data_IF_374529199105
#
_entry.id   IF_374529199105
#
_cell.length_a   1.000
_cell.length_b   1.000
_cell.length_c   1.000
_cell.angle_alpha   90.00
_cell.angle_beta   90.00
_cell.angle_gamma   90.00
#
_symmetry.space_group_name_H-M   'P 1'
#
loop_
_entity.id
_entity.type
_entity.pdbx_description
1 polymer ?
#
# COMPACT_ATOMS: atom_id res chain seq x y z
N UNK A 1 11.81 51.93 69.87
CA UNK A 1 11.59 53.14 69.26
C UNK A 1 11.32 52.15 68.07
N UNK A 2 9.71 52.02 67.42
CA UNK A 2 9.21 52.20 65.89
C UNK A 2 9.66 50.39 65.79
N UNK A 3 8.53 49.74 65.47
CA UNK A 3 7.54 49.10 64.18
C UNK A 3 7.90 47.88 63.83
N UNK A 4 7.16 47.57 62.94
CA UNK A 4 7.08 46.06 62.14
C UNK A 4 7.21 46.99 60.36
N UNK A 5 7.65 45.99 59.53
CA UNK A 5 6.28 45.71 58.58
C UNK A 5 7.12 44.67 57.58
N UNK A 6 5.91 43.63 57.00
CA UNK A 6 5.85 42.11 56.18
C UNK A 6 6.68 42.61 54.58
N UNK A 7 6.46 41.85 54.16
CA UNK A 7 7.11 41.68 53.03
C UNK A 7 7.27 40.37 51.50
N UNK A 8 5.86 40.13 51.39
CA UNK A 8 5.42 39.03 50.62
C UNK A 8 5.86 39.16 49.57
N UNK A 9 5.73 37.63 48.48
CA UNK A 9 5.12 37.28 47.36
C UNK A 9 6.32 37.68 46.20
N UNK A 10 6.91 36.54 45.76
CA UNK A 10 7.23 36.82 44.44
C UNK A 10 7.94 34.75 44.11
N UNK A 11 7.23 34.16 43.99
CA UNK A 11 7.55 32.48 43.94
C UNK A 11 6.70 31.82 43.05
N UNK A 12 5.57 32.21 42.76
CA UNK A 12 4.16 31.58 42.02
C UNK A 12 3.97 31.73 40.13
N UNK A 13 5.03 32.77 39.79
CA UNK A 13 5.34 32.82 38.19
C UNK A 13 5.71 31.88 37.87
N UNK A 14 7.20 31.18 37.91
CA UNK A 14 8.15 30.11 37.34
C UNK A 14 7.43 28.67 37.37
N UNK A 15 6.79 28.66 38.18
CA UNK A 15 6.55 26.44 38.53
C UNK A 15 5.64 26.84 37.58
N UNK A 16 4.51 27.80 36.88
CA UNK A 16 3.39 27.46 36.09
C UNK A 16 4.08 27.06 34.07
N UNK A 17 5.16 28.10 34.02
CA UNK A 17 5.33 27.52 32.73
C UNK A 17 6.81 26.64 32.61
N UNK A 18 7.26 25.86 33.77
CA UNK A 18 7.87 24.75 34.33
C UNK A 18 7.32 23.25 33.70
N UNK A 19 5.89 23.29 34.29
CA UNK A 19 4.92 22.58 34.49
C UNK A 19 4.13 22.00 32.82
N UNK A 20 4.15 23.60 32.24
CA UNK A 20 3.43 23.16 30.44
C UNK A 20 4.68 22.72 29.81
N UNK A 21 5.71 22.74 29.98
CA UNK A 21 6.79 22.20 29.33
C UNK A 21 7.46 21.14 29.55
N UNK A 22 7.21 20.58 30.46
CA UNK A 22 6.62 19.15 30.93
C UNK A 22 5.69 17.87 30.59
N UNK A 23 4.62 19.08 30.32
CA UNK A 23 3.42 18.14 29.93
C UNK A 23 3.50 17.95 28.05
N UNK A 24 4.27 18.61 27.94
CA UNK A 24 4.48 18.40 26.18
C UNK A 24 5.51 17.08 25.98
N UNK A 25 5.77 16.32 26.22
CA UNK A 25 6.54 14.94 26.05
C UNK A 25 6.45 14.32 25.57
N UNK A 26 4.39 13.81 25.35
CA UNK A 26 4.11 12.68 24.68
C UNK A 26 3.23 13.23 23.96
N UNK A 27 2.74 14.01 23.05
CA UNK A 27 2.45 14.85 22.16
C UNK A 27 2.73 15.76 21.40
N UNK A 28 2.96 15.34 20.03
CA UNK A 28 3.63 16.19 19.44
C UNK A 28 2.50 16.91 18.57
N UNK A 29 2.64 18.41 18.33
CA UNK A 29 1.57 18.68 17.65
C UNK A 29 2.30 19.10 16.18
N UNK A 30 1.82 18.45 14.77
CA UNK A 30 2.59 18.27 13.67
C UNK A 30 1.64 19.86 12.63
N UNK A 31 0.47 19.89 13.03
CA UNK A 31 0.12 21.00 12.78
C UNK A 31 -0.95 21.46 13.44
N UNK A 32 -1.59 22.25 12.93
CA UNK A 32 -3.02 23.12 14.03
C UNK A 32 -4.30 22.38 13.68
N UNK A 33 -4.27 21.45 14.74
CA UNK A 33 -5.56 20.39 15.39
C UNK A 33 -4.75 19.07 15.19
N UNK A 34 -3.56 18.83 14.46
CA UNK A 34 -2.86 17.52 14.32
C UNK A 34 -1.81 17.09 15.25
N UNK A 35 -1.88 16.32 15.43
CA UNK A 35 -1.15 15.80 16.92
C UNK A 35 -0.43 13.79 16.25
N UNK A 36 0.81 14.17 16.67
CA UNK A 36 1.88 12.67 16.53
C UNK A 36 2.04 12.47 18.33
N UNK A 37 1.85 11.28 18.23
CA UNK A 37 2.33 10.52 19.65
C UNK A 37 2.81 9.03 20.05
N UNK A 38 3.08 8.70 20.87
CA UNK A 38 3.37 7.36 21.43
C UNK A 38 2.37 6.76 22.30
N UNK A 39 2.66 5.71 22.98
CA UNK A 39 1.20 4.54 23.36
C UNK A 39 0.99 5.96 25.25
N UNK A 40 2.26 6.94 25.15
CA UNK A 40 1.74 7.68 26.29
C UNK A 40 0.90 8.36 26.42
N UNK A 41 0.82 8.86 25.15
CA UNK A 41 -0.10 10.12 24.81
C UNK A 41 -1.70 9.81 24.81
N UNK A 42 -2.00 8.68 25.17
CA UNK A 42 -3.70 8.18 24.84
C UNK A 42 -3.74 7.25 26.63
N UNK A 43 -2.38 6.88 27.33
CA UNK A 43 -2.42 6.32 28.73
C UNK A 43 -2.77 7.54 29.67
N UNK A 44 -3.10 8.66 28.92
CA UNK A 44 -3.68 9.93 30.11
C UNK A 44 -4.15 10.79 30.00
N UNK A 45 -5.75 10.41 29.77
CA UNK A 45 -7.15 11.23 28.89
C UNK A 45 -7.04 12.32 29.37
N UNK A 46 -6.68 13.18 29.97
CA UNK A 46 -6.76 14.62 30.85
C UNK A 46 -5.59 15.36 29.45
N UNK A 47 -4.25 14.82 29.23
CA UNK A 47 -3.71 15.48 27.97
C UNK A 47 -4.74 15.54 26.42
N UNK A 48 -5.24 14.30 26.07
CA UNK A 48 -6.24 14.48 24.97
C UNK A 48 -7.15 15.25 25.09
N UNK A 49 -7.64 15.66 26.68
CA UNK A 49 -8.91 16.73 26.89
C UNK A 49 -8.35 17.99 26.79
N UNK A 50 -7.27 18.20 27.26
CA UNK A 50 -6.62 19.67 27.21
C UNK A 50 -5.84 19.80 25.68
N UNK A 51 -5.27 19.37 25.06
CA UNK A 51 -5.44 19.52 23.81
C UNK A 51 -6.50 19.25 22.58
N UNK A 52 -7.65 19.10 23.20
CA UNK A 52 -9.04 19.44 22.71
C UNK A 52 -9.05 18.58 21.64
N UNK A 53 -8.63 17.00 21.70
CA UNK A 53 -8.14 15.94 20.88
C UNK A 53 -9.74 15.24 21.06
N UNK A 54 -10.43 15.13 20.19
CA UNK A 54 -11.36 14.57 19.53
C UNK A 54 -11.63 13.29 18.78
N UNK A 55 -10.73 12.88 18.00
CA UNK A 55 -10.26 12.08 17.19
C UNK A 55 -9.34 11.27 17.43
N UNK A 56 -9.18 10.33 17.60
CA UNK A 56 -8.03 8.94 17.99
C UNK A 56 -7.69 8.04 16.81
N UNK A 57 -6.62 8.25 16.04
CA UNK A 57 -6.08 7.02 15.10
C UNK A 57 -4.85 6.27 15.79
N UNK A 58 -5.10 5.38 15.98
CA UNK A 58 -4.43 4.26 16.59
C UNK A 58 -3.72 3.29 15.63
N UNK A 59 -2.69 3.30 15.24
CA UNK A 59 -1.68 1.97 14.24
C UNK A 59 -0.27 1.19 15.33
N UNK A 60 -0.99 0.39 15.72
CA UNK A 60 -0.53 -0.18 16.87
C UNK A 60 -0.63 -2.09 16.68
N UNK A 61 0.20 -2.93 17.37
CA UNK A 61 -0.32 -4.18 17.60
C UNK A 61 -1.74 -4.71 18.27
N UNK A 62 -2.04 -3.79 19.70
CA UNK A 62 -3.50 -4.03 20.03
C UNK A 62 -3.89 -1.91 20.54
N UNK A 63 -5.39 -2.84 20.61
CA UNK A 63 -6.22 -1.40 20.41
C UNK A 63 -5.94 -1.17 22.04
N UNK A 64 -5.86 0.31 22.23
CA UNK A 64 -5.90 1.13 23.60
C UNK A 64 -6.63 0.91 24.57
N UNK A 65 -6.48 0.39 25.64
CA UNK A 65 -8.23 0.45 26.49
C UNK A 65 -8.05 1.31 27.09
N UNK A 66 -8.98 2.37 26.59
CA UNK A 66 -9.66 3.82 27.04
C UNK A 66 -10.96 3.20 28.03
N UNK A 67 -9.92 2.90 29.09
CA UNK A 67 -10.92 2.74 30.77
C UNK A 67 -12.14 3.95 30.46
N UNK A 68 -13.06 3.26 30.32
CA UNK A 68 -14.75 4.09 29.90
C UNK A 68 -14.62 4.47 31.11
N UNK A 69 -14.24 6.04 31.42
CA UNK A 69 -14.48 7.00 32.05
C UNK A 69 -14.85 8.29 31.62
N UNK A 70 -15.23 9.49 32.43
CA UNK A 70 -15.79 9.95 31.82
C UNK A 70 -14.89 11.24 31.40
N UNK A 71 -14.79 11.48 29.74
CA UNK A 71 -13.78 12.13 29.48
C UNK A 71 -13.60 11.61 27.60
N UNK A 72 -14.71 9.98 27.57
CA UNK A 72 -14.34 9.66 26.18
C UNK A 72 -15.66 9.99 25.32
N UNK A 73 -16.53 10.36 25.76
CA UNK A 73 -17.88 10.60 25.28
C UNK A 73 -17.61 11.49 23.96
N UNK A 74 -18.08 10.94 23.03
CA UNK A 74 -18.34 11.86 21.46
C UNK A 74 -16.30 11.58 20.59
N UNK A 75 -15.70 10.56 21.45
CA UNK A 75 -13.84 10.55 20.90
C UNK A 75 -14.26 9.51 19.43
N UNK A 76 -14.04 9.79 18.20
CA UNK A 76 -14.06 8.84 17.13
C UNK A 76 -12.43 8.68 17.08
N UNK A 77 -12.68 6.90 17.18
CA UNK A 77 -11.31 6.48 17.06
C UNK A 77 -11.39 5.52 15.23
N UNK A 78 -10.17 5.40 15.45
CA UNK A 78 -9.61 4.63 14.07
C UNK A 78 -8.86 3.46 14.60
N UNK A 79 -9.06 2.32 14.95
CA UNK A 79 -8.12 1.00 14.94
C UNK A 79 -7.32 0.29 13.67
N UNK A 80 -6.11 0.85 13.34
CA UNK A 80 -5.44 -0.58 12.23
C UNK A 80 -4.25 -1.32 12.99
N UNK A 81 -4.59 -2.18 12.98
CA UNK A 81 -3.67 -3.42 13.73
C UNK A 81 -1.82 -3.61 12.67
N UNK A 82 -1.15 -3.29 13.09
CA UNK A 82 0.59 -3.10 12.56
C UNK A 82 1.49 -3.18 13.76
N UNK A 83 2.52 -4.42 13.32
CA UNK A 83 3.11 -4.06 13.90
C UNK A 83 4.48 -3.80 13.13
N UNK A 84 5.63 -2.86 14.14
CA UNK A 84 6.31 -2.20 13.51
C UNK A 84 7.63 -3.26 12.97
N UNK A 85 7.46 -4.10 11.82
CA UNK A 85 8.37 -4.38 11.17
C UNK A 85 8.07 -3.93 9.54
N UNK A 86 9.51 -4.20 8.84
CA UNK A 86 9.33 -4.07 7.20
C UNK A 86 8.15 -4.74 6.45
N UNK A 87 7.70 -6.09 7.18
CA UNK A 87 7.18 -6.65 6.41
C UNK A 87 5.85 -6.20 6.67
N UNK A 88 5.17 -5.63 7.56
CA UNK A 88 4.04 -5.12 7.81
C UNK A 88 3.42 -4.41 6.58
N UNK A 89 1.99 -4.78 6.27
CA UNK A 89 1.20 -4.08 5.08
C UNK A 89 0.64 -3.14 5.64
N UNK A 90 1.14 -1.85 6.19
CA UNK A 90 0.60 -0.15 6.49
C UNK A 90 -0.41 0.21 5.06
N UNK A 91 0.25 0.33 3.47
CA UNK A 91 0.30 0.47 2.66
C UNK A 91 -1.26 0.70 1.69
N UNK A 92 -1.94 -0.95 2.24
CA UNK A 92 -3.18 -0.96 2.17
C UNK A 92 -3.99 -0.30 2.85
N UNK A 93 -3.73 0.70 4.16
CA UNK A 93 -4.59 1.11 5.06
C UNK A 93 -4.07 2.49 4.94
N UNK A 94 -3.20 2.84 4.31
CA UNK A 94 -3.18 4.59 3.94
C UNK A 94 -4.42 5.24 3.58
N UNK A 95 -5.39 5.15 2.70
CA UNK A 95 -6.44 5.57 2.14
C UNK A 95 -7.10 5.95 3.46
N UNK A 96 -7.26 4.67 3.95
CA UNK A 96 -8.81 4.89 5.37
C UNK A 96 -8.01 5.81 6.64
N UNK A 97 -7.09 5.68 6.80
CA UNK A 97 -5.96 6.49 7.89
C UNK A 97 -5.96 7.71 7.22
N UNK A 98 -5.84 8.19 5.96
CA UNK A 98 -5.83 9.26 5.72
C UNK A 98 -7.42 10.44 5.65
N UNK A 99 -7.76 9.08 4.74
CA UNK A 99 -9.15 10.11 5.13
C UNK A 99 -10.32 10.32 6.32
N UNK A 100 -9.61 9.32 7.61
CA UNK A 100 -10.11 9.57 8.89
C UNK A 100 -9.39 10.73 9.02
N UNK A 101 -8.62 11.15 9.11
CA UNK A 101 -7.85 12.27 9.60
C UNK A 101 -8.34 13.68 8.89
N UNK A 102 -8.54 13.54 7.72
CA UNK A 102 -9.12 14.88 6.39
C UNK A 102 -10.71 14.75 7.27
N UNK A 103 -11.40 14.00 7.29
CA UNK A 103 -12.48 13.71 7.97
C UNK A 103 -12.86 14.38 9.51
N UNK A 104 -12.06 14.41 10.37
CA UNK A 104 -12.05 14.74 11.37
C UNK A 104 -11.57 16.14 11.50
N UNK A 105 -10.44 16.57 10.56
CA UNK A 105 -10.41 17.74 10.60
C UNK A 105 -11.10 18.82 9.65
N UNK A 106 -11.85 18.06 9.01
CA UNK A 106 -12.96 19.34 8.56
C UNK A 106 -14.36 18.87 9.10
N UNK A 107 -14.02 18.44 10.11
CA UNK A 107 -15.54 18.14 11.17
C UNK A 107 -15.09 19.45 12.51
N UNK A 108 -13.90 19.98 11.91
CA UNK A 108 -13.05 21.10 13.36
C UNK A 108 -12.69 20.14 14.37
N UNK A 109 -12.69 18.58 14.33
CA UNK A 109 -11.95 18.42 15.29
C UNK A 109 -10.54 18.09 15.57
N UNK A 110 -9.78 17.98 16.61
CA UNK A 110 -8.21 17.69 16.97
C UNK A 110 -7.90 16.28 16.60
N UNK A 111 -6.75 16.19 16.19
CA UNK A 111 -7.01 14.52 16.21
C UNK A 111 -5.64 14.30 16.26
N UNK A 112 -5.39 12.82 17.13
CA UNK A 112 -4.26 12.18 17.58
C UNK A 112 -4.13 10.90 16.74
N UNK A 113 -2.68 10.95 16.00
CA UNK A 113 -2.00 9.70 15.40
C UNK A 113 -0.98 9.09 16.37
N UNK A 114 -1.41 8.03 16.66
CA UNK A 114 -0.49 7.59 17.56
C UNK A 114 -0.01 6.01 17.25
N UNK A 115 0.90 5.80 18.22
CA UNK A 115 1.72 3.75 17.84
C UNK A 115 2.11 3.68 19.21
N UNK A 116 3.17 2.71 19.36
CA UNK A 116 3.32 2.47 20.47
C UNK A 116 4.91 4.14 20.95
N UNK A 117 5.79 3.79 20.30
CA UNK A 117 6.80 4.57 20.31
C UNK A 117 6.27 6.47 19.50
N UNK A 118 5.71 6.25 19.05
CA UNK A 118 5.31 7.15 18.23
C UNK A 118 6.58 7.79 17.24
N UNK A 119 7.20 6.42 16.67
CA UNK A 119 8.56 6.91 16.16
C UNK A 119 8.30 6.60 14.61
N UNK A 120 7.37 5.24 13.88
CA UNK A 120 7.45 4.41 13.10
C UNK A 120 6.13 4.62 12.45
N UNK A 121 5.27 3.90 12.62
CA UNK A 121 3.93 3.49 12.37
C UNK A 121 3.11 4.71 12.36
N UNK A 122 2.95 5.47 13.66
CA UNK A 122 2.33 6.82 13.76
C UNK A 122 2.70 7.91 12.35
N UNK A 123 4.35 7.63 12.31
CA UNK A 123 4.99 8.66 11.62
C UNK A 123 5.08 8.77 9.95
N UNK A 124 4.46 7.01 9.56
CA UNK A 124 4.17 6.66 8.35
C UNK A 124 2.97 6.83 7.86
N UNK A 125 1.91 6.96 8.57
CA UNK A 125 0.55 7.45 8.25
C UNK A 125 0.58 9.20 8.50
N UNK A 126 0.82 9.69 9.31
CA UNK A 126 1.56 11.24 9.67
C UNK A 126 2.19 11.26 7.71
N UNK A 127 2.85 11.13 7.57
CA UNK A 127 3.95 11.40 6.10
C UNK A 127 3.31 11.11 4.93
N UNK A 128 2.04 10.04 4.92
CA UNK A 128 0.95 10.06 4.09
C UNK A 128 0.15 10.90 3.83
N UNK A 129 -0.68 11.14 4.75
CA UNK A 129 -1.39 12.17 5.02
C UNK A 129 -0.89 13.65 4.17
N UNK A 130 0.41 14.10 4.39
CA UNK A 130 1.09 15.24 4.18
C UNK A 130 1.49 14.90 2.82
N UNK A 131 1.33 13.50 2.22
CA UNK A 131 2.29 13.43 0.36
C UNK A 131 0.56 13.74 -0.07
N UNK A 132 -0.71 13.38 0.76
CA UNK A 132 -1.73 13.01 -0.23
C UNK A 132 -2.60 14.75 0.15
N UNK A 133 -2.27 14.84 0.86
CA UNK A 133 -3.27 16.33 1.22
C UNK A 133 -1.98 17.26 -0.04
N UNK A 134 -0.90 17.42 0.45
CA UNK A 134 -0.32 18.69 0.38
C UNK A 134 0.67 18.35 -1.45
N UNK A 135 0.12 17.37 -1.90
CA UNK A 135 0.85 16.80 -3.07
C UNK A 135 2.80 16.51 -3.04
N UNK A 136 2.90 16.35 -1.70
CA UNK A 136 4.09 16.50 -1.75
C UNK A 136 4.62 14.86 -2.17
N UNK A 137 6.08 14.74 -2.57
CA UNK A 137 6.69 13.40 -2.47
C UNK A 137 7.53 13.27 -0.98
N UNK A 138 7.17 11.89 -0.99
CA UNK A 138 7.77 11.27 0.18
C UNK A 138 8.95 11.84 0.76
N UNK A 139 10.21 11.82 -0.26
CA UNK A 139 11.08 12.35 0.63
C UNK A 139 10.90 14.28 1.18
N UNK A 140 10.18 14.90 0.59
CA UNK A 140 9.72 16.76 1.04
C UNK A 140 8.72 16.78 2.28
N UNK A 141 7.59 15.47 2.04
CA UNK A 141 6.56 15.07 3.34
C UNK A 141 7.27 15.14 4.62
N UNK A 142 8.40 13.38 4.31
CA UNK A 142 9.06 13.21 5.63
C UNK A 142 10.41 14.33 6.15
N UNK A 143 10.75 15.07 5.37
CA UNK A 143 11.70 16.11 5.23
C UNK A 143 10.59 16.95 6.39
N UNK A 144 10.06 17.55 5.92
CA UNK A 144 9.15 18.41 6.77
C UNK A 144 8.60 18.12 8.16
N UNK A 145 8.53 16.99 7.81
CA UNK A 145 8.01 16.04 9.49
C UNK A 145 8.83 15.73 10.40
N UNK A 146 10.46 15.91 9.48
CA UNK A 146 11.61 15.79 10.73
C UNK A 146 11.80 17.37 11.27
N UNK A 147 11.61 18.07 10.28
CA UNK A 147 11.79 19.44 10.73
C UNK A 147 11.31 19.37 12.19
N UNK A 148 9.79 19.44 12.38
CA UNK A 148 9.03 19.17 13.89
C UNK A 148 9.35 17.70 14.75
N UNK A 149 9.77 16.64 14.12
CA UNK A 149 10.14 15.26 15.00
C UNK A 149 10.91 15.18 14.64
N UNK A 150 12.13 15.55 14.98
CA UNK A 150 13.95 14.94 14.60
C UNK A 150 14.04 13.15 14.81
N UNK A 151 13.18 12.83 15.87
CA UNK A 151 13.54 11.35 16.17
C UNK A 151 12.69 10.63 15.75
N UNK A 152 11.81 10.89 14.36
CA UNK A 152 10.78 10.48 13.64
C UNK A 152 11.93 9.81 12.97
N UNK A 153 11.72 8.22 12.36
CA UNK A 153 12.57 7.10 12.01
C UNK A 153 11.95 6.06 11.05
N UNK A 154 10.99 5.76 10.64
CA UNK A 154 9.86 4.85 9.92
C UNK A 154 11.15 3.84 9.65
N UNK A 155 10.94 2.76 9.39
CA UNK A 155 11.71 1.25 8.80
C UNK A 155 11.36 1.29 7.34
N UNK A 156 12.56 0.81 7.16
CA UNK A 156 12.59 0.45 5.45
C UNK A 156 11.74 -0.29 4.55
N UNK A 157 10.61 -0.80 5.27
CA UNK A 157 9.40 -1.04 4.59
C UNK A 157 8.37 -0.25 4.27
N UNK A 158 8.13 0.52 5.50
CA UNK A 158 7.41 1.48 5.58
C UNK A 158 7.79 2.74 4.58
N UNK A 159 8.83 3.08 4.36
CA UNK A 159 9.74 3.89 3.67
C UNK A 159 8.84 3.52 2.14
N UNK A 160 9.27 2.40 2.00
CA UNK A 160 9.03 1.68 0.46
C UNK A 160 7.91 1.75 0.05
N UNK A 161 6.89 1.93 1.03
CA UNK A 161 5.82 1.69 1.15
C UNK A 161 4.99 3.04 0.74
N UNK A 162 5.30 3.94 0.98
CA UNK A 162 5.41 5.14 0.87
C UNK A 162 5.49 5.82 -0.57
N UNK A 163 6.60 5.36 -0.98
CA UNK A 163 7.44 5.75 -2.30
C UNK A 163 6.14 4.74 -3.33
N UNK A 164 5.83 3.49 -2.85
CA UNK A 164 4.83 3.32 -3.92
C UNK A 164 3.73 3.50 -3.79
N UNK A 165 3.14 4.23 -2.87
CA UNK A 165 2.21 5.18 -2.34
C UNK A 165 2.18 6.63 -3.54
N UNK A 166 3.41 7.18 -3.37
CA UNK A 166 3.47 8.18 -4.33
C UNK A 166 3.15 7.97 -6.00
N UNK A 167 4.01 6.71 -6.38
CA UNK A 167 3.94 5.80 -7.75
C UNK A 167 2.75 6.08 -8.19
N UNK A 168 1.61 5.27 -7.39
CA UNK A 168 0.02 5.37 -7.50
C UNK A 168 -0.68 6.73 -7.37
N UNK A 169 -0.13 7.78 -6.93
CA UNK A 169 -0.76 8.97 -6.99
C UNK A 169 -1.42 9.53 -5.73
N UNK A 170 -0.36 8.91 -5.06
CA UNK A 170 -1.09 8.79 -3.00
C UNK A 170 -2.41 8.23 -3.23
N UNK A 171 -2.42 7.69 -3.79
CA UNK A 171 -4.01 6.74 -3.90
C UNK A 171 -3.58 4.91 -4.09
N UNK A 172 -4.40 4.34 -3.23
CA UNK A 172 -4.31 2.82 -3.35
C UNK A 172 -5.44 2.16 -4.07
N UNK A 173 -4.53 2.26 -5.30
CA UNK A 173 -5.45 2.00 -6.49
C UNK A 173 -5.36 -0.11 -6.26
N UNK A 174 -5.91 -0.78 -6.22
CA UNK A 174 -5.85 -1.99 -5.97
C UNK A 174 -6.39 -2.53 -7.27
N UNK A 175 -6.54 -1.88 -8.43
CA UNK A 175 -6.49 -2.49 -9.41
C UNK A 175 -5.19 -1.86 -10.05
N UNK A 176 -4.32 -1.48 -9.47
CA UNK A 176 -2.94 -0.78 -10.63
C UNK A 176 -2.32 -2.09 -10.22
N UNK A 177 -1.88 -2.42 -11.41
CA UNK A 177 -0.56 -3.58 -11.36
C UNK A 177 0.75 -3.26 -10.55
N UNK A 178 1.05 -2.44 -10.11
CA UNK A 178 2.03 -2.11 -9.34
C UNK A 178 1.66 -2.46 -7.62
N UNK A 179 0.18 -2.16 -6.99
CA UNK A 179 -0.54 -2.66 -6.07
C UNK A 179 -0.98 -4.46 -6.11
N UNK A 180 -1.36 -4.60 -7.01
CA UNK A 180 -1.30 -6.13 -7.25
C UNK A 180 -0.17 -6.76 -7.06
N UNK A 181 0.83 -6.28 -8.07
CA UNK A 181 2.45 -7.01 -7.61
C UNK A 181 3.09 -6.76 -5.63
N UNK A 182 2.85 -5.86 -5.74
CA UNK A 182 3.09 -5.48 -4.22
C UNK A 182 2.39 -6.25 -2.95
N UNK A 183 0.68 -6.36 -3.93
CA UNK A 183 -0.02 -7.69 -2.52
C UNK A 183 0.74 -9.38 -2.91
N UNK A 184 1.05 -9.66 -3.81
CA UNK A 184 1.58 -10.67 -4.05
C UNK A 184 3.06 -10.81 -4.07
N UNK A 185 4.22 -9.95 -3.15
CA UNK A 185 5.14 -9.99 -2.49
C UNK A 185 4.74 -10.10 -1.27
N UNK A 186 3.64 -9.41 -0.40
CA UNK A 186 3.38 -9.47 0.80
C UNK A 186 2.87 -11.11 1.33
N UNK A 187 2.34 -11.75 0.15
CA UNK A 187 1.75 -13.21 0.06
C UNK A 187 3.10 -14.04 0.48
N UNK A 188 3.63 -13.84 0.05
CA UNK A 188 5.14 -14.95 0.29
C UNK A 188 6.02 -14.40 1.40
N UNK A 189 5.68 -13.19 2.17
CA UNK A 189 6.54 -13.17 3.61
C UNK A 189 5.13 -13.40 4.83
N UNK A 190 3.71 -13.58 4.51
CA UNK A 190 3.13 -13.89 5.35
C UNK A 190 2.73 -15.42 5.27
N UNK A 191 2.77 -16.01 4.26
CA UNK A 191 2.38 -17.52 4.25
C UNK A 191 3.39 -18.41 2.96
N UNK A 192 4.55 -18.45 4.32
CA UNK A 192 5.76 -19.00 3.91
C UNK A 192 5.54 -20.95 3.22
N UNK A 193 4.82 -21.13 3.78
CA UNK A 193 4.19 -22.51 3.25
C UNK A 193 3.00 -22.30 2.21
N UNK A 194 2.64 -21.23 1.83
CA UNK A 194 1.35 -21.25 0.75
C UNK A 194 0.34 -22.73 0.76
N UNK A 195 0.19 -22.83 2.05
CA UNK A 195 -1.26 -23.53 2.01
C UNK A 195 -2.62 -23.33 2.11
N UNK A 196 -2.33 -21.93 2.58
CA UNK A 196 -3.79 -21.23 3.22
C UNK A 196 -3.78 -20.01 2.72
N UNK A 197 -3.74 -19.97 1.08
CA UNK A 197 -3.38 -18.37 0.56
C UNK A 197 -4.90 -17.53 0.58
N UNK A 198 -5.23 -16.76 0.84
CA UNK A 198 -6.70 -15.87 0.85
C UNK A 198 -7.29 -16.11 -0.40
N UNK A 199 -8.28 -15.79 -0.35
CA UNK A 199 -9.21 -15.91 -1.86
C UNK A 199 -9.04 -14.12 -2.21
N UNK A 200 -9.31 -13.48 -1.93
CA UNK A 200 -8.82 -11.81 -2.52
C UNK A 200 -7.09 -11.97 -3.42
N UNK A 201 -6.52 -12.90 -2.86
CA UNK A 201 -5.45 -13.18 -3.83
C UNK A 201 -5.69 -13.25 -5.09
N UNK A 202 -6.74 -13.95 -5.51
CA UNK A 202 -7.40 -14.60 -6.91
C UNK A 202 -8.16 -13.26 -7.56
N UNK A 203 -7.89 -13.44 -9.15
CA UNK A 203 -8.11 -12.84 -9.96
C UNK A 203 -9.89 -13.88 -9.84
N UNK A 204 -10.65 -13.31 -10.52
CA UNK A 204 -11.92 -13.99 -10.76
C UNK A 204 -11.59 -14.66 -12.15
N UNK A 205 -12.01 -16.52 -12.14
CA UNK A 205 -12.16 -17.01 -13.33
C UNK A 205 -13.20 -16.18 -14.35
N UNK A 206 -12.41 -16.73 -15.44
CA UNK A 206 -13.67 -15.48 -16.52
C UNK A 206 -14.78 -16.23 -17.08
N UNK A 207 -14.57 -17.43 -16.73
CA UNK A 207 -15.62 -18.99 -17.12
C UNK A 207 -16.49 -18.95 -16.37
N UNK A 208 -16.63 -18.19 -14.76
CA UNK A 208 -17.89 -18.51 -14.18
C UNK A 208 -18.66 -17.39 -13.54
N UNK A 209 -18.23 -16.30 -14.82
CA UNK A 209 -19.25 -15.28 -14.74
C UNK A 209 -19.44 -15.33 -16.58
N UNK A 210 -20.84 -14.70 -16.77
CA UNK A 210 -21.28 -15.04 -18.14
C UNK A 210 -21.80 -13.85 -18.42
N UNK A 211 -21.95 -12.80 -17.85
CA UNK A 211 -22.18 -11.64 -17.99
C UNK A 211 -21.25 -10.00 -18.11
N UNK A 212 -21.96 -9.49 -19.03
CA UNK A 212 -21.12 -8.42 -19.35
C UNK A 212 -19.92 -7.75 -18.46
N UNK A 213 -18.72 -7.70 -18.40
CA UNK A 213 -18.13 -6.54 -18.00
C UNK A 213 -17.73 -5.47 -19.00
N UNK A 214 -17.62 -4.22 -18.78
CA UNK A 214 -16.93 -3.40 -19.79
C UNK A 214 -15.13 -3.07 -20.25
N UNK A 215 -14.97 -3.04 -21.21
CA UNK A 215 -13.40 -2.43 -21.48
C UNK A 215 -12.54 -3.52 -21.05
N UNK A 216 -12.37 -4.80 -21.60
CA UNK A 216 -10.97 -5.01 -21.33
C UNK A 216 -11.25 -6.71 -22.19
N UNK A 217 -9.89 -6.81 -22.73
CA UNK A 217 -9.26 -7.66 -23.47
C UNK A 217 -9.75 -9.07 -22.47
N UNK A 218 -9.99 -10.36 -23.38
CA UNK A 218 -10.13 -11.31 -22.91
C UNK A 218 -9.28 -12.47 -23.47
N UNK A 219 -8.51 -13.14 -22.52
CA UNK A 219 -7.31 -13.60 -23.16
C UNK A 219 -8.06 -15.48 -22.56
N UNK A 220 -7.99 -16.27 -23.82
CA UNK A 220 -8.09 -17.58 -23.67
C UNK A 220 -7.25 -18.34 -24.78
N UNK A 221 -7.45 -19.55 -24.57
CA UNK A 221 -6.40 -20.94 -24.41
C UNK A 221 -6.94 -21.62 -26.13
N UNK A 222 -5.77 -21.28 -26.52
CA UNK A 222 -5.65 -21.57 -28.39
C UNK A 222 -6.19 -22.53 -28.52
N UNK A 223 -6.17 -23.39 -27.68
CA UNK A 223 -6.22 -24.74 -28.02
C UNK A 223 -8.18 -25.34 -27.87
N UNK A 224 -8.20 -24.96 -26.72
CA UNK A 224 -9.31 -25.53 -26.65
C UNK A 224 -10.54 -24.21 -26.86
N UNK A 225 -10.45 -22.72 -26.65
CA UNK A 225 -10.56 -21.80 -26.59
C UNK A 225 -11.18 -20.90 -24.98
N UNK A 226 -10.98 -22.42 -23.91
CA UNK A 226 -11.57 -21.20 -22.46
C UNK A 226 -10.78 -20.17 -22.30
N UNK A 227 -11.97 -19.59 -21.43
CA UNK A 227 -11.02 -17.87 -20.90
C UNK A 227 -10.36 -18.35 -20.01
N UNK A 228 -9.36 -17.83 -19.67
CA UNK A 228 -8.58 -17.73 -18.61
C UNK A 228 -8.17 -16.50 -17.73
N UNK A 229 -7.56 -15.77 -18.68
CA UNK A 229 -7.41 -14.21 -17.96
C UNK A 229 -7.73 -13.22 -18.77
N UNK A 230 -8.24 -11.77 -18.02
CA UNK A 230 -9.24 -10.49 -18.23
C UNK A 230 -7.47 -9.86 -18.65
N UNK A 231 -7.33 -9.01 -19.53
CA UNK A 231 -6.23 -7.28 -19.78
C UNK A 231 -5.81 -6.72 -18.43
N UNK A 232 -7.00 -7.32 -17.57
CA UNK A 232 -6.86 -5.99 -15.88
C UNK A 232 -5.96 -7.16 -15.02
N UNK A 233 -5.69 -8.12 -15.39
CA UNK A 233 -4.68 -9.52 -14.77
C UNK A 233 -3.36 -9.15 -15.27
N UNK A 234 -3.48 -8.63 -16.22
CA UNK A 234 -1.83 -8.30 -16.70
C UNK A 234 -1.27 -7.39 -15.67
N UNK A 235 0.64 -7.80 -15.23
CA UNK A 235 1.29 -7.19 -14.27
C UNK A 235 2.26 -6.65 -15.61
N UNK A 236 1.86 -5.75 -15.60
CA UNK A 236 3.34 -4.54 -17.08
C UNK A 236 4.20 -4.39 -16.08
N UNK A 237 5.78 -4.51 -16.89
CA UNK A 237 6.82 -4.09 -16.57
C UNK A 237 7.41 -3.73 -17.57
N UNK A 238 8.31 -2.71 -17.03
CA UNK A 238 9.16 -1.51 -18.10
C UNK A 238 10.46 -2.89 -18.25
N UNK A 239 10.97 -2.76 -19.47
CA UNK A 239 11.78 -3.46 -19.99
C UNK A 239 13.13 -3.26 -19.01
N UNK A 240 13.42 -4.78 -19.17
CA UNK A 240 15.08 -4.47 -18.15
C UNK A 240 16.30 -4.35 -19.27
N UNK A 241 16.96 -3.92 -18.73
CA UNK A 241 18.42 -3.91 -19.03
C UNK A 241 18.86 -4.98 -19.45
N UNK A 242 18.41 -5.59 -20.71
CA UNK A 242 18.45 -7.36 -20.60
C UNK A 242 20.20 -7.83 -20.54
N UNK A 243 20.31 -8.90 -19.82
CA UNK A 243 21.43 -9.43 -19.83
C UNK A 243 21.91 -9.39 -20.77
N UNK A 244 23.07 -8.62 -21.27
CA UNK A 244 23.96 -8.96 -21.61
C UNK A 244 25.08 -9.98 -22.02
N UNK A 245 24.66 -10.97 -20.86
CA UNK A 245 25.40 -12.05 -20.61
C UNK A 245 24.62 -13.56 -21.93
N UNK A 246 23.62 -13.09 -22.40
CA UNK A 246 22.91 -14.06 -23.51
C UNK A 246 23.35 -13.52 -25.05
N UNK A 247 24.49 -12.31 -25.10
CA UNK A 247 24.74 -12.22 -26.77
C UNK A 247 25.36 -13.09 -27.24
N UNK A 248 25.90 -13.93 -26.72
CA UNK A 248 26.88 -15.51 -27.12
C UNK A 248 25.86 -16.28 -28.42
N UNK A 249 24.76 -16.09 -28.21
CA UNK A 249 23.88 -17.03 -28.60
C UNK A 249 23.27 -16.09 -30.15
N UNK A 250 23.88 -14.68 -30.97
CA UNK A 250 23.35 -14.03 -31.81
C UNK A 250 24.86 -14.11 -32.43
N UNK A 251 25.02 -15.52 -33.54
CA UNK A 251 26.19 -15.99 -34.33
C UNK A 251 25.54 -14.49 -35.68
N UNK A 252 25.62 -13.64 -35.80
CA UNK A 252 25.84 -12.53 -36.71
C UNK A 252 26.04 -11.26 -36.23
N UNK A 253 27.12 -10.55 -36.07
CA UNK A 253 27.43 -8.84 -36.47
C UNK A 253 26.47 -8.11 -36.91
N UNK A 254 26.07 -7.47 -36.83
CA UNK A 254 25.40 -6.42 -37.56
C UNK A 254 25.58 -5.03 -36.93
N UNK A 255 25.93 -3.84 -37.43
CA UNK A 255 26.78 -3.05 -37.02
C UNK A 255 25.29 -1.80 -36.35
N UNK A 256 26.01 -0.96 -35.60
CA UNK A 256 25.18 0.19 -35.02
C UNK A 256 24.18 0.52 -35.92
N UNK A 257 22.80 0.33 -35.41
CA UNK A 257 21.80 1.44 -35.46
C UNK A 257 20.83 2.01 -34.81
N UNK A 258 20.86 3.16 -33.86
CA UNK A 258 19.38 3.13 -33.59
C UNK A 258 18.62 2.83 -32.47
N UNK A 259 18.00 4.09 -31.74
CA UNK A 259 16.96 4.29 -30.89
C UNK A 259 15.85 3.59 -31.53
N UNK A 260 14.92 2.99 -31.13
CA UNK A 260 13.31 3.10 -31.21
C UNK A 260 13.32 1.19 -31.56
N UNK A 261 13.46 0.17 -30.91
CA UNK A 261 12.80 -1.01 -30.78
C UNK A 261 12.28 -1.78 -29.82
N UNK A 262 10.60 -1.32 -28.90
CA UNK A 262 10.34 -2.35 -27.92
C UNK A 262 10.70 -3.26 -28.08
N UNK A 263 11.33 -4.17 -27.56
CA UNK A 263 11.58 -5.53 -27.39
C UNK A 263 10.44 -6.01 -26.67
N UNK A 264 9.27 -6.17 -27.95
CA UNK A 264 8.17 -7.16 -27.24
C UNK A 264 8.29 -8.24 -26.55
N UNK A 265 7.68 -8.43 -25.34
CA UNK A 265 7.90 -9.71 -24.60
C UNK A 265 7.23 -10.58 -24.57
N UNK A 266 7.72 -11.82 -24.95
CA UNK A 266 7.18 -13.31 -25.81
C UNK A 266 5.99 -13.39 -24.27
N UNK A 267 5.99 -12.84 -23.01
CA UNK A 267 4.97 -13.88 -22.51
C UNK A 267 3.93 -12.54 -21.95
N UNK A 268 3.47 -12.93 -20.99
CA UNK A 268 2.24 -11.85 -20.34
C UNK A 268 2.78 -12.82 -18.51
N UNK A 269 3.07 -11.67 -17.72
CA UNK A 269 3.02 -12.23 -17.12
C UNK A 269 1.45 -11.36 -15.74
N UNK A 270 0.99 -12.33 -14.80
CA UNK A 270 -0.30 -12.15 -14.66
C UNK A 270 -0.48 -12.27 -13.40
N UNK A 271 -1.52 -11.40 -12.77
CA UNK A 271 -2.04 -11.79 -11.11
C UNK A 271 -2.78 -13.43 -11.35
N UNK A 272 -2.39 -14.23 -10.08
CA UNK A 272 -3.35 -15.61 -9.84
C UNK A 272 -4.40 -15.65 -10.04
N UNK A 273 -5.33 -16.70 -10.64
CA UNK A 273 -6.67 -16.17 -11.22
C UNK A 273 -6.97 -17.93 -10.51
N UNK A 274 -8.21 -17.90 -9.71
CA UNK A 274 -9.14 -18.79 -9.10
C UNK A 274 -8.70 -20.52 -9.70
N UNK A 275 -8.60 -20.29 -11.18
CA UNK A 275 -8.64 -21.84 -11.87
C UNK A 275 -6.84 -21.87 -11.23
N UNK A 276 -6.02 -21.45 -10.55
CA UNK A 276 -4.91 -22.03 -10.86
C UNK A 276 -4.35 -22.79 -9.30
N UNK A 277 -5.94 -21.56 -8.14
CA UNK A 277 -5.08 -22.03 -7.25
C UNK A 277 -4.66 -23.02 -6.20
N UNK A 278 -5.34 -24.74 -7.37
CA UNK A 278 -5.12 -25.81 -6.55
C UNK A 278 -3.46 -26.63 -7.04
N UNK A 279 -3.15 -25.39 -8.37
CA UNK A 279 -1.72 -25.82 -8.57
C UNK A 279 -0.86 -24.86 -8.41
N UNK A 280 -0.89 -24.24 -7.36
CA UNK A 280 -0.51 -22.87 -6.56
C UNK A 280 0.03 -23.30 -4.84
N UNK A 281 -1.04 -23.77 -4.11
CA UNK A 281 -0.68 -24.79 -3.08
C UNK A 281 0.34 -25.34 -2.65
N UNK A 282 0.95 -24.68 -1.25
CA UNK A 282 2.01 -25.68 -1.37
C UNK A 282 3.06 -26.06 -2.36
N UNK A 283 3.38 -25.51 -2.91
CA UNK A 283 4.73 -25.54 -3.87
C UNK A 283 4.89 -23.74 -4.50
N UNK A 284 6.50 -23.74 -4.52
CA UNK A 284 6.90 -22.33 -4.56
C UNK A 284 7.37 -22.16 -6.16
N UNK A 285 7.32 -23.38 -7.36
CA UNK A 285 7.19 -23.06 -8.88
C UNK A 285 6.34 -24.25 -9.68
N UNK A 286 6.21 -23.94 -10.77
CA UNK A 286 5.33 -25.30 -11.23
C UNK A 286 5.23 -24.92 -12.90
N UNK A 287 4.44 -25.62 -13.72
CA UNK A 287 3.61 -25.28 -14.29
C UNK A 287 2.51 -25.17 -14.57
N UNK A 288 1.45 -23.88 -15.20
CA UNK A 288 0.37 -23.84 -15.56
C UNK A 288 -0.31 -24.63 -16.92
N UNK A 289 -1.03 -25.07 -16.30
CA UNK A 289 -1.65 -25.96 -17.59
C UNK A 289 -3.15 -25.54 -17.39
N UNK A 290 -3.62 -25.54 -18.55
CA UNK A 290 -5.04 -24.94 -19.24
C UNK A 290 -6.10 -26.00 -18.88
N UNK A 291 -6.92 -25.68 -17.52
CA UNK A 291 -7.86 -26.62 -16.70
C UNK A 291 -9.27 -27.47 -17.53
N UNK A 292 -9.34 -27.11 -18.81
CA UNK A 292 -10.22 -27.79 -19.52
C UNK A 292 -9.56 -28.78 -20.76
N UNK A 293 -7.99 -28.78 -21.26
CA UNK A 293 -7.71 -29.36 -22.01
C UNK A 293 -6.50 -29.97 -21.80
N UNK A 294 -5.64 -29.48 -20.69
CA UNK A 294 -4.44 -29.73 -20.13
C UNK A 294 -3.18 -29.12 -20.82
N UNK A 295 -3.43 -28.28 -22.11
CA UNK A 295 -2.50 -27.87 -22.85
C UNK A 295 -1.13 -27.14 -21.56
N UNK A 296 0.04 -27.10 -21.58
CA UNK A 296 0.88 -26.28 -21.00
C UNK A 296 0.85 -24.55 -21.67
N UNK A 297 0.29 -23.72 -20.75
CA UNK A 297 -0.07 -22.67 -20.62
C UNK A 297 1.51 -21.74 -20.79
N UNK A 298 2.20 -21.94 -19.65
CA UNK A 298 3.52 -21.60 -19.05
C UNK A 298 3.74 -22.00 -17.66
N UNK A 299 4.46 -21.20 -16.97
CA UNK A 299 5.12 -21.47 -15.78
C UNK A 299 4.83 -20.28 -14.76
N UNK A 300 5.02 -20.50 -13.35
CA UNK A 300 5.00 -19.70 -11.84
C UNK A 300 6.25 -20.10 -11.34
N UNK A 301 6.84 -19.20 -10.25
CA UNK A 301 7.95 -19.24 -9.69
C UNK A 301 7.39 -18.33 -8.46
N UNK A 302 7.35 -18.42 -7.05
CA UNK A 302 6.97 -17.29 -5.95
C UNK A 302 8.12 -16.67 -5.83
N UNK A 303 9.39 -16.90 -5.82
CA UNK A 303 10.75 -16.27 -6.05
C UNK A 303 10.72 -15.07 -7.52
N UNK A 304 10.34 -15.51 -8.02
CA UNK A 304 10.29 -14.89 -9.78
C UNK A 304 10.92 -15.73 -10.78
N UNK A 305 10.99 -14.97 -11.90
CA UNK A 305 11.44 -15.48 -13.00
C UNK A 305 12.13 -14.15 -13.85
N UNK A 306 12.72 -13.98 -14.84
CA UNK A 306 13.40 -13.21 -15.88
C UNK A 306 12.56 -13.21 -16.95
N UNK A 307 11.93 -12.47 -17.46
CA UNK A 307 11.28 -12.48 -18.37
C UNK A 307 12.56 -12.17 -19.97
N UNK A 308 11.53 -12.51 -20.76
CA UNK A 308 12.43 -12.22 -22.43
C UNK A 308 13.37 -10.88 -22.04
N UNK A 309 12.36 -9.47 -22.01
CA UNK A 309 13.09 -8.53 -21.83
C UNK A 309 14.08 -8.35 -21.20
N UNK A 310 14.46 -9.31 -20.37
CA UNK A 310 15.69 -9.02 -19.10
C UNK A 310 15.06 -9.28 -18.09
N UNK A 311 13.85 -8.24 -17.87
CA UNK A 311 13.05 -7.81 -15.97
C UNK A 311 13.11 -9.22 -15.26
N UNK A 312 13.32 -8.64 -14.28
CA UNK A 312 13.15 -9.66 -12.94
C UNK A 312 11.93 -9.22 -13.16
N UNK A 313 11.10 -10.52 -12.65
CA UNK A 313 9.67 -10.29 -12.08
C UNK A 313 9.70 -10.95 -11.04
N UNK A 314 8.78 -10.94 -9.72
CA UNK A 314 8.73 -11.79 -8.23
C UNK A 314 7.20 -11.52 -7.65
N UNK A 315 6.76 -11.98 -7.11
CA UNK A 315 6.59 -13.46 -8.05
C UNK A 315 6.31 -13.49 -9.04
N UNK A 316 6.44 -14.50 -9.84
CA UNK A 316 6.12 -14.46 -11.66
C UNK A 316 4.94 -15.12 -11.67
N UNK A 317 4.07 -15.26 -12.91
CA UNK A 317 2.80 -16.17 -13.16
C UNK A 317 3.24 -16.13 -14.44
N UNK A 318 3.53 -16.57 -15.35
CA UNK A 318 3.78 -16.59 -16.79
C UNK A 318 2.72 -17.20 -17.70
N UNK A 319 2.06 -16.74 -18.43
CA UNK A 319 1.58 -17.02 -19.55
C UNK A 319 2.36 -16.64 -20.73
N UNK A 320 2.60 -17.74 -21.89
CA UNK A 320 3.65 -17.22 -22.98
C UNK A 320 1.94 -17.26 -24.29
N UNK A 321 2.68 -16.12 -24.88
CA UNK A 321 1.77 -15.19 -25.74
C UNK A 321 1.18 -16.36 -26.77
N UNK A 322 2.58 -17.24 -27.28
CA UNK A 322 1.76 -18.23 -28.29
C UNK A 322 0.50 -19.11 -27.78
N UNK A 323 0.14 -19.19 -26.47
CA UNK A 323 -0.54 -20.31 -25.74
C UNK A 323 -1.79 -19.94 -26.01
N UNK A 324 -2.02 -18.55 -26.25
CA UNK A 324 -3.50 -17.60 -25.94
C UNK A 324 -3.93 -16.91 -26.74
N UNK A 325 -4.52 -16.88 -27.53
CA UNK A 325 -5.55 -15.65 -27.94
C UNK A 325 -6.21 -14.85 -27.28
N UNK A 326 -6.13 -13.17 -27.63
CA UNK A 326 -6.66 -11.72 -27.15
C UNK A 326 -8.12 -11.83 -28.06
N UNK A 327 -9.18 -11.93 -27.43
CA UNK A 327 -10.45 -11.12 -27.63
C UNK A 327 -10.08 -9.89 -27.39
N UNK A 328 -10.85 -8.88 -28.21
CA UNK A 328 -11.09 -7.50 -27.87
C UNK A 328 -12.37 -7.32 -28.10
N UNK A 329 -13.56 -7.19 -26.84
CA UNK A 329 -14.68 -6.70 -27.21
C UNK A 329 -14.69 -5.60 -28.26
N UNK A 330 -15.34 -5.84 -29.24
CA UNK A 330 -15.53 -4.53 -30.17
C UNK A 330 -16.68 -3.82 -28.98
N UNK A 331 -16.77 -2.38 -29.08
CA UNK A 331 -17.90 -1.92 -28.35
C UNK A 331 -19.02 -1.80 -29.39
N UNK A 332 -20.69 -2.44 -29.14
CA UNK A 332 -21.34 -2.62 -29.94
C UNK A 332 -21.95 -1.32 -30.45
N UNK A 333 -21.64 -0.73 -31.70
CA UNK A 333 -22.21 0.12 -32.20
C UNK A 333 -23.66 0.71 -32.23
N UNK A 334 -24.39 1.36 -31.78
CA UNK A 334 -25.83 1.39 -31.41
C UNK A 334 -26.31 1.18 -32.71
N UNK A 335 -26.78 0.51 -32.70
CA UNK A 335 -28.69 0.05 -33.67
C UNK A 335 -29.06 1.46 -34.82
N UNK A 336 -28.47 1.73 -35.59
CA UNK A 336 -29.23 3.32 -35.93
C UNK A 336 -30.49 2.30 -36.17
N UNK A 337 -31.83 2.71 -35.43
CA UNK A 337 -32.75 2.73 -35.71
C UNK A 337 -33.07 3.61 -37.28
N UNK A 338 -33.10 3.10 -38.43
CA UNK A 338 -34.06 3.26 -39.81
C UNK A 338 -35.08 3.97 -39.40
N UNK A 339 -35.90 4.81 -39.30
CA UNK A 339 -37.49 5.14 -39.35
C UNK A 339 -37.54 5.14 -40.90
N UNK A 340 -38.63 4.51 -41.24
CA UNK A 340 -39.13 4.57 -42.46
C UNK A 340 -40.39 5.56 -41.96
#
# INVERSE_FOLDING_TARGET
>A
MLEAQDGSHDCEHHICSQSRARSARHMLEVRPGLFLGGAAAVAEPDHLREAGVTAVLTVDSEEPDFQTGAGVEGLRSLFVRALDKPETDLLSHLDRCVAFIVQARAEGRAVLVHCHAGVSRSVTVITAFMMKTDQLTFEKAYENLKTVKPEAKMNEGFEWQLKLYQAMGCEVDTSSAVYKQYRLQKVTEKYPELQNLPQELFAVDPSAISQGLKDGGLYKCRKCRRSLFRSSSILDHNEGSGPIAFAHKRMTPSPMLSTGSQAQCTSYFIEPVQWMESTLLGVMDGQLLCPKCNAKLGSFNWYGEQCSCGRWITPAFQIHKNRVDEMKMLPVLGSQTRKI
#
